data_IF_073316318485
#
_entry.id   IF_073316318485
#
_cell.length_a   1.000
_cell.length_b   1.000
_cell.length_c   1.000
_cell.angle_alpha   90.00
_cell.angle_beta   90.00
_cell.angle_gamma   90.00
#
_symmetry.space_group_name_H-M   'P 1'
#
loop_
_entity.id
_entity.type
_entity.pdbx_description
1 polymer ?
#
# COMPACT_ATOMS: atom_id res chain seq x y z
N UNK A 1 8.02 -23.05 17.84
CA UNK A 1 9.43 -21.64 17.49
C UNK A 1 8.86 -21.19 16.06
N UNK A 2 8.44 -21.77 14.89
CA UNK A 2 8.02 -21.24 13.41
C UNK A 2 7.14 -19.92 13.55
N UNK A 3 6.63 -20.17 14.95
CA UNK A 3 5.62 -18.72 15.33
C UNK A 3 6.16 -17.34 15.29
N UNK A 4 7.45 -17.68 16.13
CA UNK A 4 8.54 -16.55 17.28
C UNK A 4 9.29 -15.98 15.32
N UNK A 5 9.67 -17.19 14.89
CA UNK A 5 10.53 -16.64 13.87
C UNK A 5 9.82 -16.01 12.61
N UNK A 6 8.66 -16.65 12.22
CA UNK A 6 7.43 -14.99 11.36
C UNK A 6 7.03 -14.41 12.13
N UNK A 7 6.79 -14.05 13.21
CA UNK A 7 6.65 -12.38 13.56
C UNK A 7 8.15 -12.03 13.75
N UNK A 8 9.32 -12.39 13.98
CA UNK A 8 10.51 -11.60 14.05
C UNK A 8 10.77 -11.55 11.91
N UNK A 9 10.28 -12.01 11.74
CA UNK A 9 10.52 -11.56 10.25
C UNK A 9 10.04 -10.62 9.74
N UNK A 10 8.51 -10.55 9.91
CA UNK A 10 7.84 -9.64 9.28
C UNK A 10 8.03 -8.10 10.11
N UNK A 11 8.50 -8.38 11.35
CA UNK A 11 8.94 -6.66 12.09
C UNK A 11 10.05 -6.35 11.48
N UNK A 12 11.35 -7.21 11.08
CA UNK A 12 12.36 -6.84 10.33
C UNK A 12 11.98 -6.53 8.83
N UNK A 13 10.75 -7.38 8.06
CA UNK A 13 10.82 -6.74 6.90
C UNK A 13 10.26 -5.02 6.68
N UNK A 14 8.81 -4.97 8.61
CA UNK A 14 8.88 -3.65 7.94
C UNK A 14 10.06 -2.33 8.27
N UNK A 15 10.62 -3.02 9.63
CA UNK A 15 11.99 -2.14 9.24
C UNK A 15 12.79 -1.57 8.15
N UNK A 16 13.00 -2.54 7.71
CA UNK A 16 14.08 -3.08 6.67
C UNK A 16 13.46 -1.93 5.38
N UNK A 17 12.67 -2.65 5.16
CA UNK A 17 11.44 -2.25 4.07
C UNK A 17 11.31 -0.41 4.06
N UNK A 18 10.68 -0.26 5.51
CA UNK A 18 10.62 1.61 5.88
C UNK A 18 12.02 1.77 5.62
N UNK A 19 12.95 1.51 5.99
CA UNK A 19 14.12 2.27 6.20
C UNK A 19 14.55 2.53 4.29
N UNK A 20 14.70 1.19 3.54
CA UNK A 20 15.42 1.31 2.36
C UNK A 20 14.23 2.24 1.60
N UNK A 21 12.68 2.03 1.62
CA UNK A 21 11.92 2.84 0.92
C UNK A 21 12.43 4.64 1.61
N UNK A 22 12.63 4.96 2.62
CA UNK A 22 12.67 6.07 2.77
C UNK A 22 13.99 6.84 2.16
N UNK A 23 14.96 5.63 2.03
CA UNK A 23 16.16 6.29 1.65
C UNK A 23 16.12 6.59 0.10
N UNK A 24 15.00 5.87 -0.36
CA UNK A 24 15.27 6.20 -2.05
C UNK A 24 14.20 6.86 -1.90
N UNK A 25 13.58 7.45 -0.98
CA UNK A 25 12.33 8.50 -1.22
C UNK A 25 13.09 9.45 -1.16
N UNK A 26 14.20 9.34 -0.62
CA UNK A 26 14.96 10.72 -0.14
C UNK A 26 15.75 11.05 -1.56
N UNK A 27 16.41 10.08 -2.67
CA UNK A 27 17.14 9.90 -3.21
C UNK A 27 16.20 10.86 -4.38
N UNK A 28 15.58 10.16 -4.89
CA UNK A 28 13.60 10.30 -5.31
C UNK A 28 13.54 11.77 -5.47
N UNK A 29 13.94 12.89 -4.23
CA UNK A 29 13.30 13.79 -4.01
C UNK A 29 14.57 14.82 -4.14
N UNK A 30 15.57 14.69 -3.83
CA UNK A 30 17.01 15.01 -4.60
C UNK A 30 16.59 15.40 -5.88
N UNK A 31 16.69 13.70 -6.32
CA UNK A 31 16.66 14.19 -7.87
C UNK A 31 15.53 15.15 -8.47
N UNK A 32 14.26 14.77 -7.94
CA UNK A 32 13.05 15.98 -8.15
C UNK A 32 13.59 17.29 -8.07
N UNK A 33 13.71 17.91 -6.59
CA UNK A 33 13.95 18.99 -6.41
C UNK A 33 15.01 19.61 -7.22
N UNK A 34 15.92 19.03 -7.62
CA UNK A 34 17.32 19.60 -7.73
C UNK A 34 17.17 19.83 -9.57
N UNK A 35 16.45 18.61 -10.10
CA UNK A 35 16.65 18.42 -11.82
C UNK A 35 15.30 19.02 -12.33
N UNK A 36 14.40 18.52 -11.23
CA UNK A 36 13.01 18.86 -12.67
C UNK A 36 12.20 20.33 -11.74
N UNK A 37 12.39 20.40 -10.33
CA UNK A 37 11.50 21.65 -10.54
C UNK A 37 12.25 23.30 -9.95
N UNK A 38 13.85 22.75 -9.82
CA UNK A 38 14.58 23.90 -9.72
C UNK A 38 15.10 24.32 -11.51
N UNK A 39 15.11 23.31 -12.40
CA UNK A 39 15.15 23.68 -13.52
C UNK A 39 14.13 24.18 -14.58
N UNK A 40 13.40 23.32 -14.37
CA UNK A 40 11.87 23.59 -15.28
C UNK A 40 10.89 24.88 -14.66
N UNK A 41 10.93 24.56 -13.12
CA UNK A 41 9.45 25.27 -13.04
C UNK A 41 9.74 26.69 -12.13
N UNK A 42 11.07 27.15 -11.95
CA UNK A 42 11.47 28.29 -11.26
C UNK A 42 12.00 29.32 -11.79
N UNK A 43 12.20 29.22 -13.59
CA UNK A 43 12.16 29.95 -14.69
C UNK A 43 11.62 29.79 -16.10
N UNK A 44 10.49 29.13 -16.00
CA UNK A 44 10.23 28.97 -17.60
C UNK A 44 8.46 28.89 -17.38
N UNK A 45 7.73 28.43 -16.64
CA UNK A 45 6.53 28.29 -16.58
C UNK A 45 5.43 28.85 -15.89
N UNK A 46 5.01 29.73 -16.44
CA UNK A 46 3.81 30.65 -15.65
C UNK A 46 2.58 29.86 -15.46
N UNK A 47 2.60 29.09 -16.14
CA UNK A 47 1.19 28.44 -16.51
C UNK A 47 0.53 27.24 -15.63
N UNK A 48 -0.45 27.63 -14.60
CA UNK A 48 -0.78 26.64 -13.25
C UNK A 48 -1.00 24.84 -14.03
N UNK A 49 -1.41 24.75 -14.95
CA UNK A 49 -1.48 23.48 -15.36
C UNK A 49 -0.11 22.73 -15.80
N UNK A 50 0.57 23.60 -16.18
CA UNK A 50 2.30 22.82 -16.40
C UNK A 50 2.86 22.55 -14.72
N UNK A 51 2.84 23.43 -14.09
CA UNK A 51 3.22 23.44 -12.69
C UNK A 51 2.82 22.22 -11.79
N UNK A 52 0.80 21.90 -12.22
CA UNK A 52 0.18 21.16 -11.31
C UNK A 52 1.13 19.31 -12.44
N UNK A 53 1.42 19.54 -13.91
CA UNK A 53 1.99 18.36 -14.23
C UNK A 53 3.41 17.60 -14.41
N UNK A 54 4.37 18.81 -13.76
CA UNK A 54 5.34 18.69 -13.33
C UNK A 54 5.19 18.14 -11.88
N UNK A 55 4.86 18.79 -11.02
CA UNK A 55 4.51 18.40 -9.55
C UNK A 55 4.10 17.15 -9.14
N UNK A 56 3.01 16.29 -10.80
CA UNK A 56 2.30 15.37 -10.82
C UNK A 56 3.32 14.47 -11.14
N UNK A 57 4.00 14.45 -12.26
CA UNK A 57 5.47 13.66 -12.43
C UNK A 57 6.33 13.83 -11.50
N UNK A 58 7.06 14.16 -10.63
CA UNK A 58 7.56 14.55 -9.52
C UNK A 58 6.76 13.89 -8.47
N UNK A 59 5.75 13.95 -7.89
CA UNK A 59 5.19 12.86 -7.26
C UNK A 59 5.13 11.52 -7.49
N UNK A 60 5.24 11.00 -8.47
CA UNK A 60 4.55 10.05 -9.27
C UNK A 60 5.92 9.20 -9.11
N UNK A 61 7.50 9.71 -9.65
CA UNK A 61 8.50 9.14 -9.03
C UNK A 61 9.18 9.03 -8.10
N UNK A 62 8.94 9.78 -7.43
CA UNK A 62 9.58 9.94 -6.26
C UNK A 62 8.44 8.75 -5.42
N UNK A 63 7.26 8.66 -5.17
CA UNK A 63 6.34 7.29 -4.58
C UNK A 63 6.74 6.36 -5.47
N UNK A 64 7.40 6.12 -6.96
CA UNK A 64 7.66 4.84 -7.54
C UNK A 64 8.66 4.48 -6.41
N UNK A 65 9.66 5.73 -6.79
CA UNK A 65 11.36 4.79 -5.97
C UNK A 65 11.09 4.34 -4.90
N UNK A 66 10.57 5.37 -4.06
CA UNK A 66 9.57 4.66 -2.38
C UNK A 66 9.41 3.27 -2.48
N UNK A 67 8.42 2.97 -3.39
CA UNK A 67 7.42 1.47 -3.92
C UNK A 67 8.60 0.77 -3.63
N UNK A 68 9.36 0.74 -4.79
CA UNK A 68 10.94 -0.19 -5.44
C UNK A 68 11.60 -0.29 -4.02
N UNK A 69 12.03 0.43 -3.17
CA UNK A 69 12.76 0.63 -1.78
C UNK A 69 12.50 -0.43 -1.22
N UNK A 70 10.85 -0.21 -1.00
CA UNK A 70 10.29 -1.27 0.19
C UNK A 70 10.29 -2.55 -0.10
N UNK A 71 9.55 -2.75 -1.40
CA UNK A 71 9.69 -4.13 -1.91
C UNK A 71 11.03 -4.87 -2.24
N UNK A 72 11.89 -3.80 -2.56
CA UNK A 72 13.46 -4.85 -2.37
C UNK A 72 13.92 -4.93 -1.30
N UNK A 73 13.63 -4.34 0.01
CA UNK A 73 13.97 -4.27 1.38
C UNK A 73 13.00 -5.72 2.01
N UNK A 74 11.74 -5.77 2.10
CA UNK A 74 11.30 -6.69 2.07
C UNK A 74 11.46 -8.21 1.59
N UNK A 75 11.91 -8.18 0.16
CA UNK A 75 12.66 -9.56 -0.80
C UNK A 75 13.73 -9.71 -0.15
N UNK A 76 14.93 -8.62 0.11
CA UNK A 76 16.45 -9.43 0.51
C UNK A 76 15.92 -10.23 2.58
N UNK A 77 14.81 -9.36 3.17
CA UNK A 77 15.08 -9.99 4.32
C UNK A 77 14.30 -11.27 4.69
N UNK A 78 13.21 -11.31 3.31
CA UNK A 78 12.40 -12.84 3.44
C UNK A 78 13.44 -13.79 2.52
N UNK A 79 14.78 -12.95 1.68
CA UNK A 79 15.17 -13.98 1.59
C UNK A 79 16.54 -14.60 2.48
N UNK A 80 16.64 -13.81 3.08
CA UNK A 80 18.02 -14.22 4.50
C UNK A 80 17.08 -14.83 5.27
N UNK A 81 15.62 -14.91 5.31
CA UNK A 81 14.86 -16.28 6.38
C UNK A 81 14.47 -17.27 5.28
N UNK A 82 14.74 -17.53 4.41
CA UNK A 82 14.50 -18.56 3.72
C UNK A 82 13.04 -18.48 2.78
N UNK A 83 12.76 -17.32 2.98
CA UNK A 83 11.28 -17.65 2.26
C UNK A 83 11.58 -16.99 0.67
N UNK A 84 10.67 -17.79 -0.25
CA UNK A 84 10.71 -17.04 -1.56
C UNK A 84 9.90 -16.27 -1.99
N UNK A 85 9.88 -14.84 -2.20
CA UNK A 85 9.25 -13.87 -2.04
C UNK A 85 8.87 -13.22 -3.74
N UNK A 86 8.01 -13.17 -3.82
CA UNK A 86 7.59 -12.60 -5.21
C UNK A 86 7.82 -11.05 -5.88
N UNK A 87 8.61 -11.08 -6.29
CA UNK A 87 9.00 -9.18 -6.20
C UNK A 87 7.30 -8.48 -7.09
N UNK A 88 6.87 -9.01 -7.65
CA UNK A 88 6.21 -8.20 -8.31
C UNK A 88 4.54 -7.98 -7.53
N UNK A 89 4.20 -9.40 -6.83
CA UNK A 89 3.49 -8.94 -5.92
C UNK A 89 3.76 -8.01 -4.43
N UNK A 90 4.89 -7.90 -3.91
CA UNK A 90 5.59 -7.24 -3.56
C UNK A 90 5.42 -5.55 -3.86
N UNK A 91 5.31 -5.53 -5.25
CA UNK A 91 5.15 -3.96 -5.62
C UNK A 91 3.60 -3.40 -5.65
N UNK A 92 3.21 -4.61 -5.98
CA UNK A 92 1.65 -4.59 -6.35
C UNK A 92 1.55 -4.35 -4.85
N UNK A 93 1.47 -5.45 -3.72
CA UNK A 93 1.24 -4.97 -2.61
C UNK A 93 1.27 -4.02 -1.70
N UNK A 94 2.40 -3.11 -1.97
CA UNK A 94 3.42 -2.12 -1.69
C UNK A 94 2.86 -0.32 -1.99
N UNK A 95 2.10 -0.87 -3.81
CA UNK A 95 1.48 0.37 -4.14
C UNK A 95 0.15 0.46 -4.26
N UNK A 96 -0.61 -0.72 -3.27
CA UNK A 96 -1.57 -0.47 -3.50
C UNK A 96 -1.77 -0.02 -1.49
N UNK A 97 -0.89 -0.27 -0.70
CA UNK A 97 -1.06 -0.52 0.75
C UNK A 97 -1.19 1.79 1.03
N UNK A 98 -0.49 2.22 0.64
CA UNK A 98 -1.12 3.89 0.83
C UNK A 98 -2.22 4.24 0.85
N UNK A 99 -3.04 4.27 -0.66
CA UNK A 99 -4.28 4.36 -0.92
C UNK A 99 -5.30 3.18 -0.38
N UNK A 100 -4.94 1.91 0.20
CA UNK A 100 -5.76 1.34 0.78
C UNK A 100 -6.10 1.84 2.24
N UNK A 101 -5.00 2.38 3.04
CA UNK A 101 -4.60 3.38 4.57
C UNK A 101 -5.57 4.69 4.19
N UNK A 102 -5.29 5.56 3.21
CA UNK A 102 -5.95 6.68 2.57
C UNK A 102 -7.76 6.29 2.77
N UNK A 103 -8.49 5.09 1.89
CA UNK A 103 -9.58 5.16 2.35
C UNK A 103 -9.80 4.55 3.43
N UNK A 104 -9.29 3.77 4.51
CA UNK A 104 -9.82 3.48 5.84
C UNK A 104 -9.72 4.77 6.48
N UNK A 105 -8.72 5.73 6.19
CA UNK A 105 -8.53 7.28 7.06
C UNK A 105 -9.93 7.98 6.50
N UNK A 106 -10.04 8.46 5.48
CA UNK A 106 -11.57 8.86 5.12
C UNK A 106 -12.56 8.31 5.86
N UNK A 107 -12.77 6.75 5.33
CA UNK A 107 -13.80 6.03 5.82
C UNK A 107 -14.17 6.69 7.80
N UNK A 108 -13.08 6.71 8.27
CA UNK A 108 -13.14 7.20 9.68
C UNK A 108 -13.85 8.57 10.05
N UNK A 109 -13.61 9.37 9.15
CA UNK A 109 -14.10 10.68 8.85
C UNK A 109 -15.21 11.29 8.20
N UNK A 110 -16.58 10.10 7.43
CA UNK A 110 -17.49 9.77 6.72
C UNK A 110 -18.64 10.22 7.59
N UNK A 111 -19.30 11.14 7.66
CA UNK A 111 -20.37 11.17 7.81
C UNK A 111 -21.62 10.35 7.10
N UNK A 112 -21.74 9.33 7.33
CA UNK A 112 -22.59 7.98 6.77
C UNK A 112 -23.87 8.51 6.88
N UNK A 113 -24.35 9.70 7.65
CA UNK A 113 -25.74 9.83 7.45
C UNK A 113 -26.17 10.70 6.50
N UNK A 114 -25.24 11.91 6.61
CA UNK A 114 -25.06 13.06 5.78
C UNK A 114 -24.91 11.85 3.69
N UNK A 115 -24.43 10.87 3.92
CA UNK A 115 -23.94 10.52 2.53
C UNK A 115 -25.84 9.76 2.32
N UNK A 116 -26.28 9.12 3.34
CA UNK A 116 -27.28 8.63 3.14
C UNK A 116 -28.47 9.38 2.23
N UNK A 117 -28.56 10.14 3.43
CA UNK A 117 -29.42 11.88 2.68
C UNK A 117 -29.45 11.80 1.48
N UNK A 118 -28.20 12.23 1.04
CA UNK A 118 -27.94 13.02 -0.20
C UNK A 118 -27.80 11.68 -0.98
N UNK A 119 -28.40 10.71 -1.09
CA UNK A 119 -29.01 9.74 -1.90
C UNK A 119 -30.21 9.46 -2.37
N UNK A 120 -31.35 9.90 -1.05
CA UNK A 120 -32.68 9.87 -0.63
C UNK A 120 -33.23 8.71 0.28
N UNK A 121 -33.56 8.85 1.19
CA UNK A 121 -34.18 7.68 1.85
C UNK A 121 -34.35 6.94 1.37
N UNK A 122 -34.38 5.43 1.20
CA UNK A 122 -35.25 3.90 0.34
C UNK A 122 -34.83 4.02 -1.32
N UNK A 123 -33.76 4.74 -1.18
CA UNK A 123 -32.90 4.63 -2.21
C UNK A 123 -31.94 3.20 -2.46
N UNK A 124 -31.78 2.14 -3.91
CA UNK A 124 -30.94 1.23 -4.46
C UNK A 124 -29.27 1.39 -3.35
N UNK A 125 -29.43 2.67 -3.42
CA UNK A 125 -27.77 3.16 -2.97
C UNK A 125 -28.30 3.18 -1.09
N UNK A 126 -28.72 3.81 -0.43
CA UNK A 126 -29.06 3.85 0.73
C UNK A 126 -28.91 2.46 1.27
N UNK A 127 -29.63 1.51 1.00
CA UNK A 127 -29.32 -0.34 1.35
C UNK A 127 -28.13 -0.62 1.35
N UNK A 128 -27.29 -0.28 0.19
CA UNK A 128 -26.09 -0.68 0.11
C UNK A 128 -25.20 0.00 1.01
N UNK A 129 -24.95 1.51 1.27
CA UNK A 129 -24.28 2.19 2.34
C UNK A 129 -24.69 1.80 3.83
N UNK A 130 -25.90 1.24 3.68
CA UNK A 130 -26.14 0.22 5.40
C UNK A 130 -25.72 -1.05 5.56
N UNK A 131 -25.45 -1.36 4.20
CA UNK A 131 -24.49 -3.12 4.16
C UNK A 131 -22.75 -2.42 4.42
N UNK A 132 -22.85 -1.66 4.08
CA UNK A 132 -21.16 -1.39 3.77
C UNK A 132 -20.91 -0.81 4.77
N UNK A 133 -21.51 -0.02 5.54
CA UNK A 133 -21.33 0.68 6.69
C UNK A 133 -20.76 0.09 7.44
N UNK A 134 -21.28 -0.67 8.32
CA UNK A 134 -20.95 -2.16 9.14
C UNK A 134 -19.27 -2.45 8.97
N UNK A 135 -19.09 -3.03 8.11
CA UNK A 135 -18.10 -4.00 7.15
C UNK A 135 -16.52 -2.20 7.05
N UNK A 136 -16.92 -1.41 6.55
CA UNK A 136 -15.67 -0.38 6.49
C UNK A 136 -15.98 0.05 7.82
N UNK A 137 -16.35 0.04 9.25
CA UNK A 137 -16.12 0.78 10.46
C UNK A 137 -15.21 -0.02 11.10
N UNK A 138 -15.54 -1.71 11.24
CA UNK A 138 -15.01 -2.39 11.26
C UNK A 138 -13.56 -2.74 10.54
N UNK A 139 -13.40 -2.35 9.44
CA UNK A 139 -11.93 -2.38 8.63
C UNK A 139 -11.16 -1.19 9.28
N UNK A 140 -12.41 -0.31 9.95
CA UNK A 140 -11.18 1.08 9.75
C UNK A 140 -11.28 1.32 11.31
N UNK A 141 -11.64 0.29 12.14
CA UNK A 141 -11.36 0.56 14.04
C UNK A 141 -9.70 -0.09 13.87
N UNK A 142 -9.42 -0.31 13.52
CA UNK A 142 -7.72 -0.09 13.64
C UNK A 142 -6.97 0.91 13.50
N UNK A 143 -7.25 1.60 12.14
CA UNK A 143 -7.01 2.72 11.85
C UNK A 143 -7.95 3.90 13.05
N UNK A 144 -9.12 4.08 13.12
CA UNK A 144 -9.76 4.86 14.07
C UNK A 144 -8.91 4.65 15.67
N UNK A 145 -8.92 3.49 16.32
CA UNK A 145 -7.26 3.42 17.59
C UNK A 145 -6.12 4.29 17.31
N UNK A 146 -5.64 3.98 16.19
CA UNK A 146 -3.96 4.60 16.18
C UNK A 146 -4.21 6.07 15.51
N UNK A 147 -5.32 6.99 15.09
CA UNK A 147 -5.53 7.90 15.18
C UNK A 147 -5.63 8.74 16.65
N UNK A 148 -6.87 7.73 17.28
CA UNK A 148 -7.11 8.70 18.22
C UNK A 148 -5.84 8.48 19.07
N UNK A 149 -5.04 7.41 19.46
CA UNK A 149 -3.55 7.27 20.14
C UNK A 149 -2.97 8.91 19.84
N UNK A 150 -2.82 9.67 18.67
CA UNK A 150 -2.41 10.41 17.95
C UNK A 150 -1.32 10.04 17.15
N UNK A 151 -1.29 9.10 16.73
CA UNK A 151 -0.15 8.33 15.70
C UNK A 151 -0.25 9.52 14.30
N UNK A 152 0.68 10.09 13.96
CA UNK A 152 0.86 11.13 12.85
C UNK A 152 0.62 10.16 11.78
N UNK A 153 -0.53 10.77 10.44
CA UNK A 153 -0.64 10.05 9.23
C UNK A 153 -0.12 9.81 8.44
N UNK A 154 1.57 10.15 8.98
CA UNK A 154 2.57 10.46 7.53
C UNK A 154 3.52 9.06 8.19
N UNK A 155 3.37 8.88 9.71
CA UNK A 155 3.67 7.46 9.83
C UNK A 155 2.83 6.10 9.41
N UNK A 156 1.64 6.52 9.22
CA UNK A 156 0.93 5.43 9.35
C UNK A 156 0.99 4.97 7.50
N UNK A 157 1.07 6.01 6.76
CA UNK A 157 1.40 6.10 5.21
C UNK A 157 2.92 5.31 4.99
N UNK A 158 4.13 5.29 5.48
CA UNK A 158 5.21 4.97 5.50
C UNK A 158 5.36 3.64 6.04
N UNK A 159 4.17 3.13 6.72
CA UNK A 159 4.10 1.57 7.67
C UNK A 159 3.01 0.61 6.33
N UNK A 160 2.00 1.87 5.84
CA UNK A 160 1.39 0.86 4.96
C UNK A 160 1.62 0.86 3.54
N UNK A 161 3.46 1.42 2.86
CA UNK A 161 3.64 0.83 1.91
C UNK A 161 4.15 -1.21 2.64
N UNK A 162 5.36 -0.71 3.46
CA UNK A 162 5.52 -2.52 3.71
C UNK A 162 4.48 -3.47 4.47
N UNK A 163 3.65 -3.07 4.92
CA UNK A 163 3.06 -3.86 5.29
C UNK A 163 1.78 -4.37 3.83
N UNK A 164 1.77 -3.96 2.87
CA UNK A 164 1.00 -3.85 1.70
C UNK A 164 1.80 -4.55 1.21
N UNK A 165 2.92 -4.73 1.25
CA UNK A 165 3.88 -5.56 0.10
C UNK A 165 4.12 -6.65 0.40
N UNK A 166 4.18 -6.44 2.28
CA UNK A 166 4.12 -8.03 2.99
C UNK A 166 2.87 -8.99 2.75
N UNK A 167 1.62 -8.61 2.99
CA UNK A 167 0.42 -9.11 2.50
C UNK A 167 0.57 -8.96 1.02
N UNK A 168 0.82 -8.11 0.00
CA UNK A 168 0.67 -8.39 -1.58
C UNK A 168 1.51 -9.87 -1.88
N UNK A 169 2.69 -10.08 -1.12
CA UNK A 169 3.14 -11.46 -1.61
C UNK A 169 2.94 -12.67 -0.99
N UNK A 170 2.39 -12.40 0.62
CA UNK A 170 2.28 -13.68 0.96
C UNK A 170 0.74 -14.21 0.70
N UNK A 171 -0.27 -13.38 0.13
CA UNK A 171 -1.30 -13.74 -0.19
C UNK A 171 -1.20 -14.66 -1.48
N UNK A 172 -0.62 -14.90 -2.34
CA UNK A 172 -0.29 -15.34 -3.51
C UNK A 172 0.16 -17.23 -3.35
N UNK A 173 1.03 -17.33 -1.89
CA UNK A 173 1.27 -18.11 -1.86
C UNK A 173 0.71 -19.57 -1.52
N UNK A 174 -0.73 -19.12 -0.97
CA UNK A 174 -1.49 -20.15 -1.02
C UNK A 174 -2.50 -20.32 -2.56
N UNK A 175 -2.67 -19.28 -3.59
CA UNK A 175 -3.10 -19.30 -4.45
C UNK A 175 -2.35 -20.38 -5.90
N UNK A 176 -0.47 -20.52 -5.53
CA UNK A 176 0.00 -20.89 -6.47
C UNK A 176 0.44 -22.42 -5.44
N UNK A 177 0.02 -22.84 -4.62
CA UNK A 177 0.14 -24.02 -4.21
C UNK A 177 -1.13 -24.97 -4.49
N UNK A 178 -2.21 -24.16 -4.76
CA UNK A 178 -3.50 -24.75 -5.18
C UNK A 178 -3.45 -25.14 -6.94
N UNK A 179 -3.01 -23.99 -7.52
CA UNK A 179 -2.52 -24.35 -9.32
C UNK A 179 -1.81 -25.11 -9.05
N UNK A 180 -0.48 -25.24 -8.11
CA UNK A 180 0.16 -27.12 -8.44
C UNK A 180 0.04 -28.26 -8.01
N UNK A 181 -1.06 -28.07 -7.30
CA UNK A 181 -1.61 -29.44 -6.99
C UNK A 181 -2.26 -29.63 -7.93
N UNK A 182 -3.83 -28.82 -8.34
CA UNK A 182 -4.43 -29.53 -9.36
C UNK A 182 -4.16 -29.81 -10.55
N UNK A 183 -2.37 -29.45 -11.14
CA UNK A 183 -1.51 -29.86 -12.53
C UNK A 183 -1.37 -31.41 -11.75
N UNK A 184 -1.05 -31.46 -10.58
CA UNK A 184 -0.25 -33.17 -10.41
C UNK A 184 -1.70 -34.33 -10.17
N UNK A 185 -2.58 -33.69 -9.99
CA UNK A 185 -3.83 -34.23 -9.84
C UNK A 185 -4.45 -34.82 -11.39
N UNK A 186 -3.79 -33.94 -12.08
CA UNK A 186 -4.42 -34.15 -13.99
C UNK A 186 -3.65 -35.18 -14.63
N UNK A 187 -2.30 -35.00 -14.10
CA UNK A 187 -1.24 -35.86 -14.67
C UNK A 187 -1.38 -37.85 -14.13
N UNK A 188 -1.86 -37.74 -13.25
CA UNK A 188 -1.68 -39.16 -12.73
C UNK A 188 -3.54 -39.86 -12.85
N UNK A 189 -4.30 -39.35 -14.12
CA UNK A 189 -5.65 -39.78 -14.46
C UNK A 189 -5.59 -40.10 -15.79
N UNK A 190 -4.45 -40.92 -16.74
CA UNK A 190 -4.62 -41.35 -17.60
C UNK A 190 -3.76 -42.12 -17.96
N UNK A 191 -4.54 -43.76 -17.18
CA UNK A 191 -4.33 -44.89 -17.77
C UNK A 191 -5.89 -45.38 -17.71
#
# INVERSE_FOLDING_TARGET
METRQNLLMILVQIGVGSASGMVLAIVGYFLTNNLFLNSIVSNRVQNGFWVGLFTLIAFLSTYSLSVVGVAYGIKQVANRFGQDCNLKHAWQGSFLGPPALAVLVMTTQLNWQTLTESFGDGSLFSWVILIVQPVAQFSSFPVFVLLKIGVPVELMYSLSVPIGGIIGYRFNWHRSSAALDSTSDGFFKTE
#
